data_IF_900270008208
#
_entry.id   IF_900270008208
#
_cell.length_a   1.000
_cell.length_b   1.000
_cell.length_c   1.000
_cell.angle_alpha   90.00
_cell.angle_beta   90.00
_cell.angle_gamma   90.00
#
_symmetry.space_group_name_H-M   'P 1'
#
loop_
_entity.id
_entity.type
_entity.pdbx_description
1 polymer ?
#
# COMPACT_ATOMS: atom_id res chain seq x y z
N UNK A 1 -7.75 -11.11 -32.66
CA UNK A 1 -7.58 -12.05 -31.85
C UNK A 1 -7.75 -12.08 -30.39
N UNK A 2 -8.81 -12.40 -29.77
CA UNK A 2 -9.04 -12.61 -28.54
C UNK A 2 -8.49 -13.29 -27.77
N UNK A 3 -7.35 -13.06 -27.01
CA UNK A 3 -6.86 -14.07 -26.42
C UNK A 3 -7.96 -14.40 -25.01
N UNK A 4 -9.06 -15.61 -24.86
CA UNK A 4 -9.99 -16.02 -23.94
C UNK A 4 -8.92 -16.17 -22.60
N UNK A 5 -8.71 -15.31 -21.92
CA UNK A 5 -8.35 -16.09 -20.29
C UNK A 5 -9.09 -17.24 -20.07
N UNK A 6 -7.93 -18.10 -19.61
CA UNK A 6 -9.14 -19.20 -18.75
C UNK A 6 -9.72 -18.32 -17.09
N UNK A 7 -10.25 -18.96 -16.13
CA UNK A 7 -11.11 -18.10 -15.36
C UNK A 7 -10.06 -18.66 -13.92
N UNK A 8 -9.29 -19.14 -14.05
CA UNK A 8 -8.14 -19.95 -13.39
C UNK A 8 -6.95 -18.85 -13.39
N UNK A 9 -7.08 -18.35 -14.99
CA UNK A 9 -5.65 -17.18 -14.93
C UNK A 9 -6.28 -15.88 -14.55
N UNK A 10 -7.67 -15.59 -14.89
CA UNK A 10 -7.94 -14.08 -14.46
C UNK A 10 -8.10 -14.51 -12.68
N UNK A 11 -8.47 -15.33 -11.74
CA UNK A 11 -8.80 -15.41 -10.58
C UNK A 11 -6.88 -15.76 -10.16
N UNK A 12 -5.38 -16.05 -10.41
CA UNK A 12 -4.36 -15.98 -10.10
C UNK A 12 -3.96 -14.64 -10.38
N UNK A 13 -4.37 -13.55 -11.25
CA UNK A 13 -3.82 -12.43 -11.81
C UNK A 13 -4.22 -11.68 -10.62
N UNK A 14 -5.62 -11.62 -9.96
CA UNK A 14 -6.32 -11.26 -9.26
C UNK A 14 -5.22 -11.10 -7.96
N UNK A 15 -5.12 -12.37 -7.49
CA UNK A 15 -4.31 -12.64 -6.19
C UNK A 15 -2.43 -11.59 -6.44
N UNK A 16 -2.12 -12.67 -7.52
CA UNK A 16 -0.78 -12.22 -7.59
C UNK A 16 -0.32 -10.36 -8.07
N UNK A 17 -1.03 -10.21 -8.60
CA UNK A 17 -0.67 -8.57 -9.28
C UNK A 17 -1.01 -7.79 -7.81
N UNK A 18 -1.59 -7.57 -6.73
CA UNK A 18 -1.39 -6.57 -5.67
C UNK A 18 0.04 -7.01 -5.40
N UNK A 19 0.23 -8.30 -5.06
CA UNK A 19 2.20 -8.53 -4.59
C UNK A 19 3.22 -8.31 -4.95
N UNK A 20 2.96 -8.25 -6.53
CA UNK A 20 4.01 -7.93 -7.47
C UNK A 20 4.01 -5.84 -7.10
N UNK A 21 2.89 -5.64 -7.36
CA UNK A 21 2.83 -4.15 -7.42
C UNK A 21 3.21 -3.97 -6.12
N UNK A 22 2.70 -4.43 -5.10
CA UNK A 22 3.59 -4.11 -3.65
C UNK A 22 4.85 -4.01 -3.59
N UNK A 23 5.44 -4.98 -3.93
CA UNK A 23 7.25 -5.12 -4.30
C UNK A 23 7.43 -4.30 -4.97
N UNK A 24 7.17 -3.78 -6.39
CA UNK A 24 7.58 -2.59 -7.23
C UNK A 24 7.35 -1.26 -6.50
N UNK A 25 6.16 -1.06 -5.53
CA UNK A 25 6.07 0.01 -4.96
C UNK A 25 7.53 -0.17 -3.69
N UNK A 26 7.30 -1.05 -2.84
CA UNK A 26 8.81 -0.92 -1.79
C UNK A 26 9.83 -0.74 -2.56
N UNK A 27 10.29 -0.96 -3.76
CA UNK A 27 11.46 -1.20 -4.12
C UNK A 27 11.50 0.73 -4.85
N UNK A 28 10.59 0.86 -5.31
CA UNK A 28 10.84 2.34 -5.38
C UNK A 28 10.62 3.18 -4.58
N UNK A 29 9.65 3.45 -3.22
CA UNK A 29 10.30 4.09 -2.21
C UNK A 29 11.61 3.85 -1.56
N UNK A 30 12.07 2.31 -1.41
CA UNK A 30 13.69 2.34 -1.06
C UNK A 30 14.48 3.09 -2.00
N UNK A 31 14.64 4.01 -3.00
CA UNK A 31 15.20 4.42 -3.55
C UNK A 31 15.18 5.88 -3.17
N UNK A 32 14.00 6.56 -1.93
CA UNK A 32 14.14 7.56 -1.27
C UNK A 32 15.18 7.56 -0.29
N UNK A 33 15.56 8.75 0.16
CA UNK A 33 16.11 9.34 1.27
C UNK A 33 15.08 9.73 2.57
N UNK A 34 15.56 9.26 4.14
CA UNK A 34 14.98 10.30 4.36
C UNK A 34 15.11 11.58 4.59
N UNK A 35 14.01 12.41 5.08
CA UNK A 35 12.56 12.16 5.37
C UNK A 35 11.61 12.00 4.18
N UNK A 36 12.21 12.34 2.69
CA UNK A 36 10.87 12.10 2.01
C UNK A 36 10.71 10.74 1.74
N UNK A 37 11.15 9.67 1.93
CA UNK A 37 10.43 8.32 1.59
C UNK A 37 9.07 8.56 2.68
N UNK A 38 9.34 8.90 4.00
CA UNK A 38 8.68 9.06 5.42
C UNK A 38 7.38 9.62 4.67
N UNK A 39 7.60 11.12 4.63
CA UNK A 39 6.64 11.81 4.09
C UNK A 39 6.31 12.05 2.80
N UNK A 40 6.45 11.08 1.92
CA UNK A 40 5.24 10.35 0.68
C UNK A 40 4.55 9.58 1.48
N UNK A 41 5.17 8.81 2.08
CA UNK A 41 4.32 7.39 2.41
C UNK A 41 2.99 8.04 3.43
N UNK A 42 3.53 8.97 4.07
CA UNK A 42 2.51 9.53 5.14
C UNK A 42 1.46 10.57 4.00
N UNK A 43 1.57 11.30 3.42
CA UNK A 43 0.77 11.28 2.36
C UNK A 43 0.22 10.61 1.54
N UNK A 44 0.54 9.57 1.23
CA UNK A 44 -0.28 8.61 0.21
C UNK A 44 -0.95 8.02 1.02
N UNK A 45 -1.14 7.96 2.30
CA UNK A 45 -2.27 7.20 3.69
C UNK A 45 -3.44 8.12 3.73
N UNK A 46 -2.88 9.45 3.33
CA UNK A 46 -3.93 10.51 3.30
C UNK A 46 -4.66 10.32 1.88
N UNK A 47 -4.16 10.58 1.11
CA UNK A 47 -5.07 10.17 -0.29
C UNK A 47 -5.78 9.06 -0.51
N UNK A 48 -4.72 7.84 0.01
CA UNK A 48 -5.59 6.08 0.34
C UNK A 48 -7.38 7.07 0.49
N UNK A 49 -7.36 7.85 2.02
CA UNK A 49 -8.43 7.90 3.00
C UNK A 49 -10.03 8.17 2.28
N UNK A 50 -9.17 9.14 0.94
CA UNK A 50 -10.14 10.10 -0.17
C UNK A 50 -10.68 9.55 -1.45
N UNK A 51 -10.24 7.93 -1.51
CA UNK A 51 -10.09 7.16 -2.51
C UNK A 51 -11.95 6.76 -2.82
N UNK A 52 -12.45 6.41 -2.01
CA UNK A 52 -13.91 6.27 -2.23
C UNK A 52 -14.64 7.34 -1.58
N UNK A 53 -14.50 8.54 -1.63
CA UNK A 53 -15.35 10.04 -1.88
C UNK A 53 -16.15 10.31 -2.75
N UNK A 54 -15.62 9.61 -4.23
CA UNK A 54 -16.26 9.89 -4.97
C UNK A 54 -17.61 9.02 -5.37
N UNK A 55 -17.51 7.49 -4.17
CA UNK A 55 -18.77 7.14 -4.87
C UNK A 55 -18.89 5.60 -4.38
N UNK A 56 -18.25 5.57 -3.14
CA UNK A 56 -17.34 4.21 -2.22
C UNK A 56 -19.16 3.54 -1.99
N UNK A 57 -19.94 4.50 -1.55
CA UNK A 57 -21.83 3.85 -1.18
C UNK A 57 -22.02 3.69 -0.08
N UNK A 58 -20.60 4.08 0.76
CA UNK A 58 -21.14 4.46 2.24
C UNK A 58 -21.41 5.82 2.84
N UNK A 59 -21.61 6.64 1.87
CA UNK A 59 -22.30 8.07 2.19
C UNK A 59 -21.31 8.64 3.51
N UNK A 60 -21.97 9.29 4.36
CA UNK A 60 -20.79 10.46 5.57
C UNK A 60 -19.98 9.41 5.97
N UNK A 61 -19.81 7.69 5.97
CA UNK A 61 -18.25 7.59 6.68
C UNK A 61 -17.88 7.58 5.89
N UNK A 62 -17.78 7.73 4.58
CA UNK A 62 -16.51 7.60 3.89
C UNK A 62 -15.83 8.99 3.93
N UNK A 63 -16.89 10.18 4.40
CA UNK A 63 -15.94 11.89 4.88
C UNK A 63 -15.27 11.25 6.73
N UNK A 64 -16.06 10.65 7.50
CA UNK A 64 -15.67 10.14 8.50
C UNK A 64 -14.15 9.35 8.35
N UNK A 65 -14.19 8.59 7.41
CA UNK A 65 -12.70 7.27 7.07
C UNK A 65 -11.84 8.48 6.63
N UNK A 66 -12.30 9.36 5.58
CA UNK A 66 -11.07 10.19 5.03
C UNK A 66 -10.37 11.14 5.81
N UNK A 67 -11.33 11.76 7.06
CA UNK A 67 -11.02 12.69 8.39
C UNK A 67 -9.77 11.53 9.54
N UNK A 68 -10.15 10.59 10.07
CA UNK A 68 -9.34 9.46 9.98
C UNK A 68 -8.14 9.23 9.84
N UNK A 69 -8.08 8.66 8.26
CA UNK A 69 -6.97 8.75 7.50
C UNK A 69 -5.67 9.56 7.34
N UNK A 70 -6.34 11.06 7.18
CA UNK A 70 -5.81 12.22 7.54
C UNK A 70 -5.20 12.69 8.59
N UNK A 71 -5.60 12.62 9.83
CA UNK A 71 -4.91 12.24 11.46
C UNK A 71 -3.42 11.37 11.43
N UNK A 72 -4.26 9.76 10.46
CA UNK A 72 -2.90 8.81 10.67
C UNK A 72 -1.74 9.35 9.72
N UNK A 73 -1.85 10.10 8.66
CA UNK A 73 -1.03 10.69 7.41
C UNK A 73 -0.92 11.59 8.18
N UNK A 74 -0.64 12.84 9.51
CA UNK A 74 -0.60 13.57 9.82
C UNK A 74 0.33 13.19 10.97
N UNK A 75 0.34 12.27 11.87
CA UNK A 75 0.90 11.05 12.58
C UNK A 75 2.30 10.76 11.95
N UNK A 76 2.07 10.13 10.95
CA UNK A 76 2.30 9.41 9.91
C UNK A 76 4.55 10.01 9.51
N UNK A 77 3.97 11.52 9.44
CA UNK A 77 4.90 12.17 9.03
C UNK A 77 6.16 12.03 10.29
N UNK A 78 5.51 11.93 11.26
CA UNK A 78 7.15 11.58 12.70
C UNK A 78 7.17 10.27 12.86
N UNK A 79 6.20 9.20 12.21
CA UNK A 79 6.43 7.60 12.29
C UNK A 79 5.64 6.88 11.61
N UNK A 80 6.48 5.90 11.25
CA UNK A 80 6.29 4.86 10.22
C UNK A 80 5.24 3.41 10.56
N UNK A 81 5.10 3.91 12.79
CA UNK A 81 3.97 3.07 12.88
C UNK A 81 2.52 3.88 12.45
N UNK A 82 2.35 5.15 12.81
CA UNK A 82 1.07 5.60 12.21
C UNK A 82 1.12 5.13 10.65
N UNK A 83 1.51 5.35 9.46
CA UNK A 83 1.64 4.83 8.47
C UNK A 83 1.28 3.75 8.32
N UNK A 84 1.86 2.43 9.00
CA UNK A 84 1.62 1.41 9.00
C UNK A 84 -0.24 1.05 9.74
N UNK A 85 -0.25 1.81 10.62
CA UNK A 85 -2.08 1.46 11.22
C UNK A 85 -2.86 2.43 10.19
N UNK A 86 -3.03 3.39 9.51
CA UNK A 86 -3.43 3.82 8.15
C UNK A 86 -3.63 2.60 6.97
N UNK A 87 -2.41 2.42 6.70
CA UNK A 87 -2.78 1.14 5.54
C UNK A 87 -3.46 -0.04 6.20
N UNK A 88 -3.45 -0.23 7.64
CA UNK A 88 -4.43 -1.63 8.00
C UNK A 88 -5.64 -1.19 8.06
N UNK A 89 -5.82 0.06 8.08
CA UNK A 89 -7.23 0.74 8.37
C UNK A 89 -7.64 0.91 6.73
N UNK A 90 -6.91 1.16 5.88
CA UNK A 90 -7.44 1.34 4.47
C UNK A 90 -7.92 0.04 4.25
N UNK A 91 -7.07 -1.16 4.41
CA UNK A 91 -7.39 -2.65 4.13
C UNK A 91 -8.26 -3.23 4.78
N UNK A 92 -9.20 -2.82 6.04
CA UNK A 92 -10.15 -3.16 6.21
C UNK A 92 -11.53 -2.37 5.88
N UNK A 93 -10.94 -1.58 5.34
CA UNK A 93 -12.28 -0.62 4.40
C UNK A 93 -12.07 -0.79 2.72
N UNK A 94 -11.30 -1.14 2.63
CA UNK A 94 -11.42 -2.08 1.22
C UNK A 94 -12.03 -3.34 1.20
N UNK A 95 -12.06 -3.95 2.13
CA UNK A 95 -12.52 -5.62 2.35
C UNK A 95 -14.26 -4.90 2.83
N UNK A 96 -14.59 -3.85 3.18
CA UNK A 96 -15.71 -3.42 3.26
C UNK A 96 -16.84 -3.00 2.13
N UNK A 97 -16.21 -2.41 1.40
CA UNK A 97 -16.38 -1.93 0.18
C UNK A 97 -16.43 -2.92 -0.63
N UNK A 98 -15.48 -4.20 -1.00
CA UNK A 98 -15.40 -5.21 -1.64
C UNK A 98 -16.86 -5.91 -1.56
N UNK A 99 -16.81 -5.95 -0.20
CA UNK A 99 -18.15 -7.07 0.41
C UNK A 99 -20.16 -6.33 -0.02
N UNK A 100 -19.22 -4.70 0.12
CA UNK A 100 -20.66 -4.04 0.39
C UNK A 100 -20.99 -2.70 0.20
N UNK A 101 -20.01 -2.37 -0.81
CA UNK A 101 -19.74 -0.94 -1.15
C UNK A 101 -20.11 -0.61 -3.17
N UNK A 102 -19.24 -0.16 -3.25
CA UNK A 102 -18.48 -0.18 -4.64
C UNK A 102 -17.13 0.06 -5.09
N UNK A 103 -16.54 -0.12 -5.71
CA UNK A 103 -15.05 -0.84 -5.98
C UNK A 103 -14.13 0.43 -6.00
N UNK A 104 -13.30 1.00 -6.04
CA UNK A 104 -12.22 1.94 -5.69
C UNK A 104 -11.81 2.39 -7.55
N UNK A 105 -12.25 1.50 -8.42
CA UNK A 105 -12.15 1.96 -10.22
C UNK A 105 -13.56 1.40 -10.24
N UNK A 106 -14.51 2.23 -10.97
CA UNK A 106 -15.79 1.56 -11.63
C UNK A 106 -15.79 0.73 -12.25
N UNK A 107 -14.77 0.59 -13.07
CA UNK A 107 -14.72 -0.09 -14.20
C UNK A 107 -13.76 -1.26 -13.92
N UNK A 108 -13.12 -1.21 -13.03
CA UNK A 108 -12.95 -3.11 -12.26
C UNK A 108 -13.45 -3.22 -10.86
N UNK A 109 -14.44 -4.37 -10.88
CA UNK A 109 -15.04 -4.95 -9.46
C UNK A 109 -14.26 -5.46 -8.65
N UNK A 110 -13.06 -5.93 -9.13
CA UNK A 110 -11.95 -6.07 -7.72
C UNK A 110 -10.78 -5.20 -7.49
N UNK A 111 -10.99 -4.25 -7.89
CA UNK A 111 -10.11 -2.86 -7.28
C UNK A 111 -9.82 -3.11 -5.79
N UNK A 112 -10.97 -3.18 -5.32
CA UNK A 112 -11.02 -3.04 -3.52
C UNK A 112 -10.17 -4.24 -3.13
N UNK A 113 -10.24 -5.34 -3.62
CA UNK A 113 -9.40 -6.61 -3.51
C UNK A 113 -8.47 -6.19 -3.56
N UNK A 114 -7.73 -5.75 -4.25
CA UNK A 114 -6.72 -5.18 -5.09
C UNK A 114 -5.72 -4.56 -4.13
N UNK A 115 -6.95 -3.27 -3.39
CA UNK A 115 -6.05 -3.05 -2.62
C UNK A 115 -5.79 -3.32 -1.29
N UNK A 116 -6.94 -4.14 -0.88
CA UNK A 116 -7.03 -5.01 0.36
C UNK A 116 -5.74 -6.17 0.79
N UNK A 117 -5.52 -6.26 -0.61
CA UNK A 117 -4.14 -7.11 -0.71
C UNK A 117 -2.85 -6.71 -0.45
N UNK A 118 -2.83 -5.78 -0.96
CA UNK A 118 -1.66 -4.35 -1.56
C UNK A 118 -1.16 -4.32 -0.22
N UNK A 119 -2.16 -3.51 0.67
CA UNK A 119 -1.86 -2.41 2.07
C UNK A 119 -1.13 -3.27 2.73
N UNK A 120 -1.84 -4.71 3.00
CA UNK A 120 -1.15 -4.77 4.78
C UNK A 120 0.36 -5.15 4.08
N UNK A 121 1.19 -5.11 2.99
CA UNK A 121 2.69 -5.67 3.02
C UNK A 121 3.26 -4.77 2.73
N UNK A 122 2.67 -3.44 2.44
CA UNK A 122 2.81 -1.99 2.98
C UNK A 122 2.92 -1.51 4.36
N UNK A 123 2.04 -2.21 4.79
CA UNK A 123 2.03 -1.58 6.74
C UNK A 123 2.53 -2.73 6.94
N UNK A 124 3.32 -3.78 6.77
CA UNK A 124 4.39 -4.57 7.25
C UNK A 124 5.63 -4.03 6.93
N UNK A 125 5.73 -3.50 6.23
CA UNK A 125 6.77 -2.88 5.76
C UNK A 125 7.31 -1.59 6.56
N UNK A 126 6.42 -0.83 6.68
CA UNK A 126 6.30 0.30 7.36
C UNK A 126 6.78 0.11 8.83
N UNK A 127 5.96 -0.84 9.48
CA UNK A 127 6.13 -1.16 11.18
C UNK A 127 7.44 -2.18 11.30
N UNK A 128 8.19 -2.75 9.86
CA UNK A 128 9.68 -2.70 10.03
C UNK A 128 10.75 -1.03 10.04
N UNK A 129 9.96 -0.02 9.71
CA UNK A 129 10.65 1.00 9.82
C UNK A 129 10.86 1.72 8.38
N UNK A 130 10.18 0.65 7.15
CA UNK A 130 10.35 0.97 5.89
C UNK A 130 11.98 0.40 5.30
N UNK A 131 12.84 0.12 6.11
CA UNK A 131 13.80 -0.18 5.32
C UNK A 131 14.44 0.21 3.82
N UNK A 132 15.12 1.06 3.23
CA UNK A 132 15.86 0.71 2.27
C UNK A 132 16.15 -0.49 1.58
N UNK A 133 16.23 -0.95 0.87
CA UNK A 133 16.40 -2.40 0.55
C UNK A 133 17.37 -2.08 -0.21
N UNK A 134 18.01 -1.86 -1.08
CA UNK A 134 19.50 -0.92 -1.39
C UNK A 134 20.17 -0.76 -0.22
N UNK A 135 20.00 -0.06 0.73
CA UNK A 135 21.28 0.05 1.86
C UNK A 135 21.52 -0.91 2.64
N UNK A 136 20.33 -1.98 2.82
CA UNK A 136 20.44 -3.23 3.92
C UNK A 136 21.16 -3.92 2.49
N UNK A 137 21.00 -4.36 1.48
CA UNK A 137 21.84 -4.93 0.33
C UNK A 137 23.40 -4.53 0.35
N UNK A 138 23.56 -3.12 0.15
CA UNK A 138 24.97 -2.87 0.22
C UNK A 138 25.20 -2.86 1.35
N UNK A 139 25.21 -2.82 2.38
CA UNK A 139 25.56 -2.96 3.77
C UNK A 139 26.13 -4.70 4.07
N UNK A 140 25.38 -5.18 3.80
CA UNK A 140 25.40 -7.00 3.58
C UNK A 140 26.61 -7.60 2.86
N UNK A 141 27.11 -6.80 1.41
CA UNK A 141 28.14 -6.47 0.60
C UNK A 141 29.23 -5.77 1.61
N UNK A 142 29.54 -5.23 2.17
CA UNK A 142 30.31 -4.51 2.64
C UNK A 142 30.75 -4.96 3.79
N UNK A 143 29.97 -5.84 4.48
CA UNK A 143 30.21 -7.17 5.69
C UNK A 143 30.90 -8.52 4.58
N UNK A 144 30.28 -8.24 4.20
CA UNK A 144 31.12 -9.60 3.35
C UNK A 144 32.75 -9.81 2.33
N UNK A 145 32.90 -8.17 2.56
CA UNK A 145 34.50 -8.27 1.72
C UNK A 145 35.69 -8.59 3.25
N UNK A 146 35.88 -9.39 2.17
CA UNK A 146 38.05 -9.79 3.21
C UNK A 146 38.69 -8.26 3.60
N UNK A 147 38.81 -7.87 4.77
CA UNK A 147 39.60 -6.59 4.82
C UNK A 147 41.46 -6.85 4.64
N UNK A 148 41.34 -5.76 3.55
CA UNK A 148 42.99 -6.08 2.85
C UNK A 148 43.64 -6.33 4.32
N UNK A 149 44.66 -7.40 4.34
CA UNK A 149 45.82 -7.17 4.98
C UNK A 149 46.66 -6.45 4.51
#
# INVERSE_FOLDING_TARGET
MQLHSTPEFETAIQWFFPVILATVFILLFSLLKEPNRKNLLAILVGGAGAAYLSGGGFGIWEVAFCITMTIFAYKGLQSYRFIGIGWLLHTGWDILHHLYGNPILAFDATSSLGCAIFDPIIAAWCFAGAPSLYEVIRRKHALGSPRPV
#
